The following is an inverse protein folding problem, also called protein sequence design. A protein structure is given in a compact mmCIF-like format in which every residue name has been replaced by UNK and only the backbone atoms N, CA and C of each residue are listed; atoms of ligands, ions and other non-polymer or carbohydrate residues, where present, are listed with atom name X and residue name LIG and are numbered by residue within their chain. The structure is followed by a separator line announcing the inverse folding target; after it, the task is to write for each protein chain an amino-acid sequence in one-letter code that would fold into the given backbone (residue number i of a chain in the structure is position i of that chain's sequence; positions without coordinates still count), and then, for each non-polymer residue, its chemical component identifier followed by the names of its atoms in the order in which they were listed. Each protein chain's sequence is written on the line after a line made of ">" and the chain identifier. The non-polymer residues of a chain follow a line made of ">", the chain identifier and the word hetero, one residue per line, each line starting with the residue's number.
data_IF_004546681256
#
_entry.id   IF_004546681256
#
_cell.length_a   1.000
_cell.length_b   1.000
_cell.length_c   1.000
_cell.angle_alpha   90.00
_cell.angle_beta   90.00
_cell.angle_gamma   90.00
#
_symmetry.space_group_name_H-M   'P 1'
#
loop_
_entity.id
_entity.type
_entity.pdbx_description
1 polymer ?
#
# COMPACT_ATOMS: atom_id res chain seq x y z
N UNK A 1 -38.92 -31.34 -64.08
CA UNK A 1 -40.67 -31.11 -64.34
C UNK A 1 -41.20 -29.01 -63.03
N UNK A 2 -40.95 -28.34 -63.96
CA UNK A 2 -41.45 -27.98 -65.54
C UNK A 2 -43.12 -28.10 -65.61
N UNK A 3 -43.69 -27.32 -65.62
CA UNK A 3 -43.33 -25.83 -66.45
C UNK A 3 -44.98 -24.62 -66.83
N UNK A 4 -44.16 -23.25 -66.42
CA UNK A 4 -44.70 -22.66 -67.16
C UNK A 4 -46.52 -21.86 -67.00
N UNK A 5 -47.15 -21.42 -67.43
CA UNK A 5 -46.68 -20.54 -68.54
C UNK A 5 -46.82 -18.72 -68.49
N UNK A 6 -46.61 -18.08 -69.17
CA UNK A 6 -45.77 -16.54 -69.16
C UNK A 6 -46.28 -15.51 -70.08
N UNK A 7 -45.76 -13.97 -70.19
CA UNK A 7 -45.77 -13.28 -71.43
C UNK A 7 -46.91 -12.11 -70.26
N UNK A 8 -46.90 -10.73 -70.92
CA UNK A 8 -46.04 -10.08 -72.14
C UNK A 8 -45.36 -9.09 -71.28
N UNK A 9 -44.85 -7.92 -72.28
CA UNK A 9 -44.31 -7.50 -73.92
C UNK A 9 -42.71 -6.74 -73.23
N UNK A 10 -42.72 -5.83 -74.45
CA UNK A 10 -41.18 -5.20 -74.90
C UNK A 10 -41.91 -3.42 -75.51
N UNK A 11 -40.90 -2.79 -75.65
CA UNK A 11 -39.29 -3.16 -75.94
C UNK A 11 -39.15 -1.25 -75.16
N UNK A 12 -37.23 -0.84 -76.05
CA UNK A 12 -36.47 -1.39 -76.86
C UNK A 12 -35.28 -0.96 -76.86
N UNK A 13 -34.15 -1.77 -77.29
CA UNK A 13 -32.52 -1.52 -77.58
C UNK A 13 -32.59 -1.38 -79.10
N UNK A 14 -31.89 -0.68 -79.57
CA UNK A 14 -29.57 -0.60 -79.40
C UNK A 14 -29.22 0.37 -80.77
N UNK A 15 -27.68 0.82 -80.08
CA UNK A 15 -27.14 0.80 -81.23
C UNK A 15 -25.52 1.16 -80.26
N UNK A 16 -24.59 0.81 -81.21
CA UNK A 16 -23.29 1.23 -81.07
C UNK A 16 -22.68 1.42 -82.81
N UNK A 17 -21.42 1.74 -82.15
CA UNK A 17 -20.17 1.34 -83.06
C UNK A 17 -18.49 1.73 -82.82
N UNK A 18 -17.64 1.46 -83.12
CA UNK A 18 -16.56 0.69 -82.14
C UNK A 18 -14.73 1.94 -81.95
N UNK A 19 -14.00 1.78 -81.20
CA UNK A 19 -12.91 2.34 -81.49
C UNK A 19 -11.23 1.91 -81.85
N UNK A 20 -10.48 2.97 -81.90
CA UNK A 20 -9.20 3.01 -82.48
C UNK A 20 -8.10 4.07 -82.03
N UNK A 21 -6.91 4.57 -82.12
CA UNK A 21 -6.75 4.77 -80.60
C UNK A 21 -5.22 5.81 -81.02
N UNK A 22 -3.93 6.18 -80.48
CA UNK A 22 -3.36 7.00 -80.44
C UNK A 22 -2.26 7.49 -81.89
N UNK A 23 -1.93 8.53 -82.12
CA UNK A 23 -0.21 8.78 -82.04
C UNK A 23 -0.24 10.23 -82.19
N UNK A 24 1.56 10.41 -82.14
CA UNK A 24 1.97 11.50 -81.81
C UNK A 24 2.72 12.54 -82.83
N UNK A 25 2.65 13.87 -81.74
CA UNK A 25 3.55 15.03 -82.07
C UNK A 25 3.68 15.83 -83.37
N UNK A 26 4.39 17.22 -83.35
CA UNK A 26 4.82 18.23 -82.26
C UNK A 26 5.32 19.69 -83.09
N UNK A 27 5.43 20.63 -82.33
CA UNK A 27 6.23 21.87 -82.62
C UNK A 27 6.13 22.75 -81.15
N UNK A 28 6.67 23.72 -80.88
CA UNK A 28 7.34 25.08 -80.31
C UNK A 28 8.17 25.97 -80.69
N UNK A 29 8.52 27.55 -80.43
CA UNK A 29 8.06 27.98 -79.60
C UNK A 29 7.11 29.27 -79.51
N UNK A 30 7.25 29.91 -78.19
CA UNK A 30 8.10 30.27 -77.29
C UNK A 30 7.13 31.04 -76.10
N UNK A 31 7.30 31.83 -74.75
CA UNK A 31 9.18 31.62 -74.17
C UNK A 31 8.26 31.79 -72.65
N UNK A 32 8.95 33.24 -71.77
CA UNK A 32 8.99 33.63 -70.46
C UNK A 32 7.67 34.14 -70.13
N UNK A 33 7.15 34.26 -68.91
CA UNK A 33 8.10 34.79 -67.36
C UNK A 33 7.62 33.85 -66.63
N UNK A 34 8.31 34.17 -65.29
CA UNK A 34 8.53 33.46 -64.26
C UNK A 34 7.94 34.41 -62.94
N UNK A 35 6.88 33.43 -62.04
CA UNK A 35 6.55 34.46 -60.94
C UNK A 35 6.89 33.58 -59.88
N UNK A 36 7.49 33.78 -58.54
CA UNK A 36 8.05 33.12 -57.51
C UNK A 36 7.58 32.46 -56.35
N UNK A 37 7.09 31.93 -55.88
CA UNK A 37 6.42 31.92 -54.42
C UNK A 37 5.61 30.69 -54.02
N UNK A 38 6.27 29.49 -54.52
CA UNK A 38 6.03 28.07 -54.17
C UNK A 38 5.64 27.54 -52.52
N UNK A 39 4.42 27.40 -52.48
CA UNK A 39 4.20 27.00 -51.06
C UNK A 39 3.13 25.89 -50.86
N UNK A 40 3.38 24.70 -51.69
CA UNK A 40 2.78 23.32 -51.57
C UNK A 40 2.91 22.71 -49.74
N UNK A 41 1.90 23.42 -48.52
CA UNK A 41 1.41 22.85 -47.75
C UNK A 41 1.23 21.33 -47.47
N UNK A 42 2.67 20.74 -47.15
CA UNK A 42 2.65 19.07 -47.08
C UNK A 42 1.41 18.34 -46.11
N UNK A 43 0.57 17.63 -47.09
CA UNK A 43 -0.52 17.11 -46.31
C UNK A 43 0.37 15.80 -44.81
N UNK A 44 0.64 16.58 -43.62
CA UNK A 44 1.29 15.60 -42.58
C UNK A 44 0.09 15.33 -41.83
N UNK A 45 -0.74 15.96 -41.54
CA UNK A 45 -1.34 15.76 -39.90
C UNK A 45 -2.15 14.08 -39.75
N UNK A 46 -2.09 13.64 -40.56
CA UNK A 46 -2.50 12.22 -40.21
C UNK A 46 -2.08 11.19 -39.22
N UNK A 47 -0.99 11.02 -39.73
CA UNK A 47 -0.57 9.84 -38.69
C UNK A 47 -0.08 10.39 -37.36
N UNK A 48 0.34 11.54 -37.02
CA UNK A 48 0.72 12.30 -36.23
C UNK A 48 -0.65 12.45 -34.84
N UNK A 49 -1.68 12.38 -35.48
CA UNK A 49 -3.05 12.18 -34.75
C UNK A 49 -3.35 10.68 -34.32
N UNK A 50 -3.31 10.09 -35.32
CA UNK A 50 -3.70 8.85 -35.27
C UNK A 50 -2.85 7.72 -34.04
N UNK A 51 -1.54 8.22 -34.00
CA UNK A 51 -0.77 7.82 -32.94
C UNK A 51 -0.46 8.76 -31.49
N UNK A 52 -0.96 10.01 -31.58
CA UNK A 52 -1.73 10.64 -30.45
C UNK A 52 -3.00 10.49 -29.89
N UNK A 53 -3.90 9.59 -30.67
CA UNK A 53 -5.16 9.22 -30.33
C UNK A 53 -4.74 7.26 -29.23
N UNK A 54 -4.27 6.65 -29.62
CA UNK A 54 -3.77 5.73 -29.36
C UNK A 54 -2.55 5.76 -28.24
N UNK A 55 -1.64 6.93 -28.10
CA UNK A 55 -1.20 6.67 -26.48
C UNK A 55 -1.81 7.64 -25.85
N UNK A 56 -3.25 8.09 -25.98
CA UNK A 56 -3.85 8.94 -24.95
C UNK A 56 -4.93 7.85 -24.66
N UNK A 57 -5.35 6.81 -25.80
CA UNK A 57 -5.87 5.96 -25.11
C UNK A 57 -5.45 4.57 -24.22
N UNK A 58 -4.04 4.63 -24.35
CA UNK A 58 -3.01 3.82 -23.56
C UNK A 58 -2.86 4.02 -22.48
N UNK A 59 -2.72 5.97 -22.10
CA UNK A 59 -2.36 6.65 -21.17
C UNK A 59 -3.46 6.28 -20.43
N UNK A 60 -4.88 6.59 -20.61
CA UNK A 60 -6.04 6.34 -19.80
C UNK A 60 -6.61 5.46 -19.75
N UNK A 61 -5.73 3.91 -19.86
CA UNK A 61 -6.28 2.50 -19.75
C UNK A 61 -5.11 2.48 -18.69
N UNK A 62 -4.21 2.89 -18.57
CA UNK A 62 -2.88 2.95 -17.42
C UNK A 62 -3.33 3.43 -16.16
N UNK A 63 -4.09 4.95 -16.31
CA UNK A 63 -4.70 5.66 -15.21
C UNK A 63 -6.13 4.83 -14.61
N UNK A 64 -6.61 3.97 -15.18
CA UNK A 64 -7.66 3.40 -15.09
C UNK A 64 -7.39 2.11 -14.35
N UNK A 65 -6.44 1.12 -14.95
CA UNK A 65 -5.74 0.25 -14.24
C UNK A 65 -5.25 0.69 -12.78
N UNK A 66 -4.55 1.55 -12.87
CA UNK A 66 -3.88 2.49 -12.20
C UNK A 66 -4.66 2.68 -10.48
N UNK A 67 -6.18 3.04 -10.73
CA UNK A 67 -6.62 3.20 -9.90
C UNK A 67 -7.53 2.48 -9.46
N UNK A 68 -7.63 1.33 -10.38
CA UNK A 68 -9.10 0.32 -9.80
C UNK A 68 -8.08 -1.43 -9.68
N UNK A 69 -7.18 -1.07 -10.31
CA UNK A 69 -6.85 -3.14 -10.75
C UNK A 69 -5.35 -3.00 -9.60
N UNK A 70 -4.52 -2.52 -10.33
CA UNK A 70 -3.16 -2.91 -9.58
C UNK A 70 -2.46 -1.60 -9.68
N UNK A 71 -1.41 -1.31 -8.83
CA UNK A 71 -0.60 -0.04 -8.37
C UNK A 71 1.09 -0.95 -7.79
N UNK A 72 2.26 0.07 -8.31
CA UNK A 72 3.21 -0.59 -7.77
C UNK A 72 3.74 0.09 -7.09
N UNK A 73 4.22 -0.30 -6.10
CA UNK A 73 5.13 0.53 -5.20
C UNK A 73 6.49 0.43 -4.59
N UNK A 74 7.15 1.06 -4.27
CA UNK A 74 8.63 1.02 -3.41
C UNK A 74 8.77 0.66 -2.11
N UNK A 75 9.61 -0.05 -1.73
CA UNK A 75 9.63 -0.10 -0.48
C UNK A 75 10.99 0.31 0.32
N UNK A 76 10.84 1.55 1.20
CA UNK A 76 12.18 2.35 1.28
C UNK A 76 12.97 1.87 2.92
N UNK A 77 12.18 1.08 3.30
CA UNK A 77 12.68 0.73 5.22
C UNK A 77 12.43 -0.46 4.98
N UNK A 78 13.20 -1.33 6.60
CA UNK A 78 13.12 -2.65 6.63
C UNK A 78 11.94 -2.76 7.79
N UNK A 79 10.91 -2.35 7.77
CA UNK A 79 9.83 -2.65 8.82
C UNK A 79 9.31 -3.85 7.99
N UNK A 80 9.38 -4.11 6.97
CA UNK A 80 8.93 -5.70 6.16
C UNK A 80 10.20 -6.33 6.40
N UNK A 81 11.63 -6.12 6.54
CA UNK A 81 12.73 -7.12 6.56
C UNK A 81 12.42 -8.37 6.95
N UNK A 82 13.07 -9.45 5.88
CA UNK A 82 13.04 -10.82 5.56
C UNK A 82 11.48 -11.44 4.78
N UNK A 83 10.31 -10.46 4.98
CA UNK A 83 9.45 -10.35 3.74
C UNK A 83 9.53 -9.92 2.50
N UNK A 84 9.66 -8.35 2.98
CA UNK A 84 10.05 -7.23 2.01
C UNK A 84 11.50 -6.57 2.30
N UNK A 85 12.32 -6.32 1.40
CA UNK A 85 13.49 -5.82 1.52
C UNK A 85 13.40 -4.36 1.21
N UNK A 86 13.79 -3.49 1.82
CA UNK A 86 13.93 -1.95 1.14
C UNK A 86 14.64 -2.26 -0.04
N UNK A 87 14.37 -1.81 -1.16
CA UNK A 87 14.69 -1.54 -2.59
C UNK A 87 13.78 -2.84 -3.42
N UNK A 88 13.08 -3.45 -2.74
CA UNK A 88 11.89 -4.53 -3.55
C UNK A 88 11.01 -3.15 -4.11
N UNK A 89 10.43 -3.55 -5.25
CA UNK A 89 9.13 -2.90 -5.87
C UNK A 89 7.81 -3.91 -5.81
N UNK A 90 6.74 -3.92 -4.85
CA UNK A 90 5.58 -4.54 -4.61
C UNK A 90 4.56 -4.11 -5.73
N UNK A 91 3.83 -5.50 -6.53
CA UNK A 91 2.58 -5.01 -7.09
C UNK A 91 1.65 -5.13 -5.98
N UNK A 92 0.52 -4.11 -5.77
CA UNK A 92 -0.84 -4.56 -5.02
C UNK A 92 -1.70 -4.44 -5.68
N UNK A 93 -2.24 -5.64 -5.40
CA UNK A 93 -3.81 -6.42 -6.06
C UNK A 93 -5.08 -5.05 -5.31
N UNK A 94 -5.61 -4.52 -6.04
CA UNK A 94 -6.97 -3.93 -5.82
C UNK A 94 -8.33 -4.16 -5.64
N UNK A 95 -8.05 -4.99 -6.32
CA UNK A 95 -9.41 -6.29 -6.46
C UNK A 95 -9.76 -6.94 -5.76
N UNK A 96 -8.88 -7.34 -4.97
CA UNK A 96 -8.40 -8.27 -3.36
C UNK A 96 -9.48 -7.79 -2.60
N UNK A 97 -9.41 -6.54 -1.71
CA UNK A 97 -10.48 -6.25 -0.73
C UNK A 97 -11.27 -5.21 -1.49
N UNK A 98 -11.33 -5.10 -2.77
CA UNK A 98 -12.43 -4.16 -3.50
C UNK A 98 -11.62 -2.88 -3.76
N UNK A 99 -12.02 -2.12 -5.17
CA UNK A 99 -10.92 -0.84 -4.67
C UNK A 99 -12.13 0.39 -4.68
N UNK A 100 -11.58 1.07 -3.79
CA UNK A 100 -12.09 2.36 -3.21
C UNK A 100 -12.18 3.88 -4.29
N UNK A 101 -12.92 3.98 -4.51
CA UNK A 101 -13.69 5.82 -5.11
C UNK A 101 -12.41 6.58 -5.23
N UNK A 102 -11.65 7.50 -5.85
CA UNK A 102 -11.28 8.55 -5.33
C UNK A 102 -11.80 9.53 -4.61
N UNK A 103 -11.59 10.00 -2.94
CA UNK A 103 -12.33 11.19 -2.97
C UNK A 103 -11.78 12.36 -2.93
N UNK A 104 -10.30 12.45 -3.68
CA UNK A 104 -10.35 13.93 -4.28
C UNK A 104 -9.89 13.43 -6.07
N UNK A 105 -11.26 13.76 -6.19
CA UNK A 105 -11.07 13.14 -7.65
C UNK A 105 -10.73 14.25 -8.70
N UNK A 106 -10.31 15.54 -8.14
CA UNK A 106 -9.56 16.52 -8.94
C UNK A 106 -7.54 16.24 -8.48
N UNK A 107 -7.18 15.50 -8.96
CA UNK A 107 -5.96 15.98 -9.01
C UNK A 107 -4.54 14.88 -9.69
N UNK A 108 -3.47 15.74 -9.95
CA UNK A 108 -2.59 15.83 -10.93
C UNK A 108 -1.97 13.95 -10.83
N UNK A 109 -2.25 13.20 -11.82
CA UNK A 109 -1.70 12.20 -11.98
C UNK A 109 -0.67 11.88 -11.85
N UNK A 110 0.46 11.04 -10.98
CA UNK A 110 1.10 10.52 -10.43
C UNK A 110 2.35 11.61 -9.75
N UNK A 111 1.11 12.26 -9.12
CA UNK A 111 1.97 13.76 -8.02
C UNK A 111 0.96 12.55 -6.62
N UNK A 112 1.79 12.79 -5.48
CA UNK A 112 1.25 12.45 -3.88
C UNK A 112 0.62 13.83 -3.48
N UNK A 113 0.97 14.73 -2.41
CA UNK A 113 0.60 15.29 -2.02
C UNK A 113 0.85 17.57 -2.78
N UNK A 114 2.11 17.21 -2.93
CA UNK A 114 2.42 18.34 -2.86
C UNK A 114 3.18 18.34 -4.32
N UNK A 115 3.21 19.57 -5.48
CA UNK A 115 3.54 19.67 -6.68
C UNK A 115 5.26 20.32 -6.33
N UNK A 116 5.37 21.61 -5.75
CA UNK A 116 6.59 22.30 -5.33
C UNK A 116 6.18 23.46 -4.63
N UNK A 117 7.38 23.26 -3.38
CA UNK A 117 7.04 24.18 -2.13
C UNK A 117 5.85 23.42 -1.32
N UNK A 118 4.82 24.55 -1.27
CA UNK A 118 3.68 24.47 -0.71
C UNK A 118 2.48 24.41 -1.16
N UNK A 119 2.19 24.10 -2.38
CA UNK A 119 1.35 24.28 -3.54
C UNK A 119 0.61 22.54 -3.45
N UNK A 120 -0.47 22.40 -3.52
CA UNK A 120 -0.95 21.07 -3.53
C UNK A 120 -1.32 20.66 -4.49
N UNK A 121 -1.39 19.20 -4.45
CA UNK A 121 -1.77 18.67 -6.03
C UNK A 121 -2.97 18.13 -6.29
N UNK A 122 -3.71 18.48 -5.58
CA UNK A 122 -4.78 18.25 -5.93
C UNK A 122 -6.54 19.86 -5.22
N UNK A 123 -7.57 19.48 -5.34
CA UNK A 123 -8.18 20.52 -5.06
C UNK A 123 -9.25 20.24 -3.72
N UNK A 124 -9.35 20.95 -2.57
CA UNK A 124 -10.16 20.21 -1.75
C UNK A 124 -11.75 21.00 -1.79
N UNK A 125 -12.19 22.02 -2.36
CA UNK A 125 -13.58 22.14 -2.71
C UNK A 125 -14.11 21.25 -3.74
N UNK A 126 -14.30 20.19 -3.83
CA UNK A 126 -14.58 18.99 -4.71
C UNK A 126 -14.17 17.52 -3.47
N UNK A 127 -14.87 17.40 -2.53
CA UNK A 127 -14.21 15.89 -1.81
C UNK A 127 -15.53 14.72 -2.02
N UNK A 128 -15.30 13.61 -1.96
CA UNK A 128 -16.69 12.64 -2.73
C UNK A 128 -16.24 12.07 -1.25
N UNK A 129 -17.46 11.25 -1.10
CA UNK A 129 -17.45 10.45 0.46
C UNK A 129 -16.58 9.07 -0.19
N UNK A 130 -16.68 7.99 0.82
CA UNK A 130 -15.77 7.31 1.26
C UNK A 130 -16.79 6.27 0.31
N UNK A 131 -16.36 5.08 -0.78
CA UNK A 131 -17.10 4.22 -1.54
C UNK A 131 -16.37 3.33 -2.16
N UNK A 132 -16.51 1.77 -1.25
CA UNK A 132 -15.86 0.63 -1.60
C UNK A 132 -16.44 -0.25 -2.96
N UNK A 133 -16.14 -0.32 -4.21
CA UNK A 133 -16.78 -1.69 -4.95
C UNK A 133 -16.01 -2.53 -4.01
N UNK A 134 -17.20 -3.33 -4.05
CA UNK A 134 -16.76 -5.23 -3.39
C UNK A 134 -15.64 -5.61 -3.90
N UNK A 135 -14.82 -6.43 -3.08
CA UNK A 135 -13.71 -7.34 -3.53
C UNK A 135 -14.01 -8.69 -3.76
N UNK A 136 -12.96 -9.54 -4.40
CA UNK A 136 -13.10 -11.28 -4.49
C UNK A 136 -12.81 -11.36 -3.25
N UNK A 137 -12.72 -10.81 -2.08
CA UNK A 137 -11.79 -11.66 -0.82
C UNK A 137 -11.67 -10.61 0.36
N UNK A 138 -12.35 -10.82 1.63
CA UNK A 138 -11.81 -10.09 2.85
C UNK A 138 -10.76 -10.15 3.41
N UNK A 139 -10.15 -8.88 4.24
CA UNK A 139 -8.99 -9.09 4.78
C UNK A 139 -8.76 -10.61 5.70
N UNK A 140 -7.53 -11.17 5.31
CA UNK A 140 -7.00 -12.38 6.39
C UNK A 140 -5.95 -11.63 7.29
N UNK A 141 -6.40 -12.56 8.40
CA UNK A 141 -4.87 -12.51 9.78
C UNK A 141 -3.76 -12.69 8.55
N UNK A 142 -2.60 -12.38 8.79
CA UNK A 142 -1.56 -12.53 8.17
C UNK A 142 -1.70 -11.81 7.15
N UNK A 143 -2.39 -11.60 6.49
CA UNK A 143 -2.48 -10.55 4.88
C UNK A 143 -1.65 -9.81 4.85
N UNK A 144 -0.94 -8.97 3.97
CA UNK A 144 -0.03 -8.10 3.69
C UNK A 144 -0.72 -6.95 2.94
N UNK A 145 -0.76 -5.78 3.40
CA UNK A 145 -1.78 -5.01 2.98
C UNK A 145 -0.99 -3.53 2.80
N UNK A 146 -1.56 -3.16 2.01
CA UNK A 146 -0.93 -1.74 1.73
C UNK A 146 -2.22 -0.76 2.34
N UNK A 147 -1.85 0.61 2.46
CA UNK A 147 -2.61 1.15 3.21
C UNK A 147 -2.02 2.69 3.34
N UNK A 148 -3.44 3.77 3.59
CA UNK A 148 -2.43 5.20 3.79
C UNK A 148 -1.96 5.38 5.20
N UNK A 149 -1.79 6.09 5.39
CA UNK A 149 -0.78 6.44 7.28
C UNK A 149 -2.24 7.13 7.87
N UNK A 150 -2.66 6.68 8.74
CA UNK A 150 -4.03 7.20 8.97
C UNK A 150 -3.16 7.84 10.55
N UNK A 151 -2.11 8.17 10.84
CA UNK A 151 -1.66 9.19 11.94
C UNK A 151 -0.62 9.89 11.17
N UNK A 152 -0.64 10.97 10.37
CA UNK A 152 -0.21 12.00 9.32
C UNK A 152 -0.19 12.86 9.79
N UNK A 153 -1.33 13.23 10.29
CA UNK A 153 -1.19 14.79 11.20
C UNK A 153 -0.74 14.93 12.33
N UNK A 154 -0.58 13.96 12.93
CA UNK A 154 0.28 13.95 14.37
C UNK A 154 2.05 13.30 14.34
N UNK A 155 2.26 12.10 13.42
CA UNK A 155 3.26 12.26 12.99
C UNK A 155 4.02 12.17 11.13
N UNK A 156 3.98 13.53 10.74
CA UNK A 156 3.87 13.99 9.34
C UNK A 156 5.48 13.31 9.01
N UNK A 157 5.02 12.75 7.72
CA UNK A 157 6.44 11.92 7.21
C UNK A 157 7.32 12.86 5.88
N UNK A 158 6.64 14.30 5.54
CA UNK A 158 7.22 15.26 4.96
C UNK A 158 6.10 16.13 5.08
N UNK A 159 7.12 17.56 5.58
CA UNK A 159 6.59 18.88 5.53
C UNK A 159 6.16 18.90 7.10
N UNK A 160 5.08 20.28 6.76
CA UNK A 160 4.15 20.38 8.22
C UNK A 160 3.38 19.56 8.79
N UNK A 161 2.82 18.85 10.09
CA UNK A 161 1.58 18.16 9.89
C UNK A 161 0.63 18.67 9.61
N UNK A 162 -0.45 18.55 8.45
CA UNK A 162 -1.56 18.41 8.02
C UNK A 162 -2.46 17.33 7.54
N UNK A 163 -3.74 18.08 7.91
CA UNK A 163 -4.79 16.25 7.66
C UNK A 163 -4.96 16.39 6.35
N UNK A 164 -4.88 15.92 5.55
CA UNK A 164 -4.58 15.23 4.64
C UNK A 164 -6.06 14.57 4.11
N UNK A 165 -6.61 14.53 3.06
CA UNK A 165 -7.66 13.25 2.32
C UNK A 165 -6.88 11.73 2.68
N UNK A 166 -7.79 10.89 2.43
CA UNK A 166 -8.08 9.63 2.97
C UNK A 166 -6.75 9.45 1.71
N UNK A 167 -6.90 9.35 0.44
CA UNK A 167 -6.65 9.35 -0.60
C UNK A 167 -5.33 10.00 -1.23
N UNK A 168 -4.96 10.90 -0.51
CA UNK A 168 -3.68 11.28 -0.28
C UNK A 168 -2.56 11.77 1.08
N UNK A 169 -2.92 10.65 1.82
CA UNK A 169 -2.30 10.03 2.67
C UNK A 169 -1.05 9.24 2.22
N UNK A 170 0.31 9.38 3.27
CA UNK A 170 1.10 8.76 2.78
C UNK A 170 0.87 7.30 3.24
N UNK A 171 1.02 6.04 1.66
CA UNK A 171 1.06 4.78 1.57
C UNK A 171 2.49 4.32 2.81
N UNK A 172 1.50 3.24 3.14
CA UNK A 172 2.65 2.34 4.29
C UNK A 172 2.03 0.53 3.91
N UNK A 173 3.08 -0.11 4.18
CA UNK A 173 3.21 -1.77 4.03
C UNK A 173 3.12 -2.53 5.32
N UNK A 174 2.43 -3.03 5.56
CA UNK A 174 2.41 -3.97 7.08
C UNK A 174 1.81 -5.49 6.66
N UNK A 175 1.91 -6.15 7.80
CA UNK A 175 0.60 -7.15 7.77
C UNK A 175 -0.20 -7.19 8.73
N UNK A 176 -1.89 -7.63 8.60
CA UNK A 176 -2.56 -7.45 9.30
C UNK A 176 -3.06 -8.22 10.28
N UNK A 177 -2.69 -8.08 11.47
CA UNK A 177 -2.33 -9.21 12.33
C UNK A 177 -3.81 -9.28 13.48
N UNK A 178 -5.13 -8.21 13.41
CA UNK A 178 -5.83 -8.63 13.71
C UNK A 178 -7.16 -7.84 13.16
N UNK A 179 -8.36 -8.44 13.11
CA UNK A 179 -9.21 -8.35 12.10
C UNK A 179 -10.59 -6.84 13.13
N UNK A 180 -11.49 -6.95 12.52
CA UNK A 180 -12.66 -6.23 12.95
C UNK A 180 -13.49 -6.88 14.13
N UNK A 181 -13.61 -6.82 15.09
CA UNK A 181 -13.85 -7.71 16.23
C UNK A 181 -13.48 -8.21 17.32
N UNK A 182 -12.46 -8.82 16.56
CA UNK A 182 -11.11 -9.45 17.41
C UNK A 182 -10.77 -9.06 18.35
N UNK A 183 -10.08 -9.41 19.73
CA UNK A 183 -9.60 -9.02 20.91
C UNK A 183 -8.20 -9.44 20.43
N UNK A 184 -6.91 -7.80 20.90
CA UNK A 184 -6.02 -8.13 20.17
C UNK A 184 -5.00 -8.24 21.53
N UNK A 185 -4.14 -9.48 21.41
CA UNK A 185 -3.19 -9.11 22.96
C UNK A 185 -1.56 -9.77 22.54
N UNK A 186 -0.70 -8.67 23.47
CA UNK A 186 0.75 -9.52 22.82
C UNK A 186 1.30 -9.89 24.04
N UNK A 187 1.81 -11.34 24.34
CA UNK A 187 2.60 -11.83 25.58
C UNK A 187 3.82 -12.25 25.34
N UNK A 188 4.88 -11.69 25.75
CA UNK A 188 6.20 -11.80 25.72
C UNK A 188 6.73 -11.83 23.86
N UNK A 189 6.03 -10.98 23.29
CA UNK A 189 6.19 -10.88 21.90
C UNK A 189 5.54 -11.66 20.81
N UNK A 190 4.78 -12.71 21.44
CA UNK A 190 3.72 -13.56 20.89
C UNK A 190 2.21 -12.70 21.06
N UNK A 191 1.67 -12.76 19.79
CA UNK A 191 0.20 -12.81 19.45
C UNK A 191 -0.96 -13.42 19.67
N UNK A 192 -1.64 -12.91 20.38
CA UNK A 192 -3.11 -13.80 20.75
C UNK A 192 -3.91 -13.18 20.26
N UNK A 193 -4.87 -13.92 19.74
CA UNK A 193 -6.24 -13.18 19.29
C UNK A 193 -7.27 -14.40 19.43
N UNK A 194 -8.11 -13.50 19.93
CA UNK A 194 -9.35 -13.85 20.70
C UNK A 194 -8.92 -14.93 21.78
N UNK A 195 -7.98 -15.11 22.34
CA UNK A 195 -7.35 -15.61 23.63
C UNK A 195 -6.54 -16.80 23.33
N UNK A 196 -6.50 -16.85 21.68
CA UNK A 196 -5.74 -18.01 21.05
C UNK A 196 -4.26 -17.26 20.37
N UNK A 197 -3.23 -17.95 20.74
CA UNK A 197 -1.87 -17.94 19.97
C UNK A 197 -1.93 -18.21 18.42
N UNK A 198 -1.70 -16.59 17.76
CA UNK A 198 -1.34 -17.00 16.19
C UNK A 198 0.03 -16.96 16.15
N UNK A 199 -0.14 -17.71 15.29
CA UNK A 199 1.37 -18.16 14.90
C UNK A 199 1.97 -17.09 13.94
N UNK A 200 2.87 -16.64 14.71
CA UNK A 200 3.90 -15.40 13.91
C UNK A 200 4.25 -15.98 12.52
N UNK A 201 4.47 -15.15 11.19
CA UNK A 201 5.34 -15.67 10.22
C UNK A 201 6.51 -16.02 10.26
N UNK A 202 7.26 -16.98 9.76
CA UNK A 202 7.84 -17.69 9.77
C UNK A 202 9.33 -16.42 9.52
N UNK A 203 8.50 -15.59 8.44
CA UNK A 203 10.06 -14.37 8.33
C UNK A 203 9.69 -13.31 9.46
N UNK A 204 8.87 -13.31 10.57
CA UNK A 204 8.86 -12.35 11.41
C UNK A 204 10.40 -12.35 12.00
N UNK A 205 10.39 -10.63 12.60
CA UNK A 205 12.51 -10.94 13.22
C UNK A 205 12.03 -10.54 14.22
N UNK A 206 12.53 -11.04 15.56
CA UNK A 206 12.25 -11.10 17.02
C UNK A 206 14.09 -10.55 17.76
N UNK A 207 14.16 -9.58 18.48
CA UNK A 207 15.47 -9.38 19.56
C UNK A 207 15.77 -10.41 20.08
N UNK A 208 17.16 -11.44 20.15
CA UNK A 208 17.34 -12.22 20.77
C UNK A 208 18.66 -11.95 21.00
N UNK A 209 19.20 -12.59 22.47
CA UNK A 209 20.36 -12.46 22.83
C UNK A 209 21.24 -13.50 23.00
N UNK A 210 22.30 -13.51 22.59
CA UNK A 210 23.36 -14.43 21.95
C UNK A 210 24.36 -15.28 22.97
N UNK A 211 24.51 -16.06 23.65
CA UNK A 211 25.52 -16.02 24.80
C UNK A 211 26.48 -17.03 24.10
N UNK A 212 27.82 -16.58 24.29
CA UNK A 212 28.40 -17.86 23.53
C UNK A 212 30.29 -17.71 24.13
N UNK A 213 31.07 -18.76 23.79
CA UNK A 213 32.27 -19.28 25.12
C UNK A 213 33.34 -17.86 24.73
N UNK A 214 33.39 -17.76 23.18
CA UNK A 214 34.26 -17.40 22.84
C UNK A 214 33.90 -16.08 21.20
N UNK A 215 34.72 -14.60 21.21
CA UNK A 215 34.47 -13.93 20.63
C UNK A 215 34.47 -14.82 18.64
N UNK A 216 32.16 -14.72 17.93
CA UNK A 216 32.48 -15.04 16.99
C UNK A 216 33.43 -14.54 15.80
N UNK A 217 34.15 -15.21 14.95
CA UNK A 217 34.99 -15.16 14.14
C UNK A 217 34.81 -15.70 12.56
N UNK A 218 33.30 -16.52 12.46
CA UNK A 218 33.34 -16.87 11.40
C UNK A 218 32.49 -15.88 10.75
N UNK A 219 32.94 -15.06 9.34
CA UNK A 219 32.17 -14.26 8.79
C UNK A 219 30.78 -14.53 8.02
N UNK A 220 30.27 -15.92 8.22
CA UNK A 220 29.55 -16.03 7.74
C UNK A 220 28.17 -16.00 8.76
N UNK A 221 28.82 -16.37 9.92
CA UNK A 221 27.43 -16.02 11.45
C UNK A 221 28.25 -14.66 11.48
N UNK A 222 29.20 -13.89 11.66
CA UNK A 222 29.00 -12.08 12.00
C UNK A 222 27.76 -11.80 10.68
N UNK A 223 28.29 -12.08 9.80
CA UNK A 223 26.94 -10.99 8.39
C UNK A 223 25.18 -11.75 8.86
N UNK A 224 25.48 -12.94 8.95
CA UNK A 224 24.13 -13.31 9.99
C UNK A 224 23.44 -12.22 11.38
N UNK A 225 24.09 -12.21 11.93
CA UNK A 225 24.39 -11.27 13.17
C UNK A 225 23.95 -9.67 12.90
N UNK A 226 24.79 -9.35 11.51
CA UNK A 226 24.77 -7.77 11.02
C UNK A 226 25.32 -6.77 11.92
N UNK A 227 24.28 -5.66 12.49
CA UNK A 227 24.57 -4.46 13.40
C UNK A 227 24.41 -5.07 14.80
N UNK A 228 24.69 -6.28 15.23
CA UNK A 228 25.02 -6.46 17.12
C UNK A 228 25.68 -5.83 17.35
N UNK A 229 25.17 -5.95 18.79
CA UNK A 229 25.82 -5.37 19.61
C UNK A 229 26.23 -6.01 20.64
N UNK A 230 27.54 -6.04 20.42
CA UNK A 230 28.28 -7.01 21.37
C UNK A 230 28.61 -6.21 22.47
N UNK A 231 28.52 -7.04 23.92
CA UNK A 231 29.16 -6.81 24.65
C UNK A 231 29.96 -8.21 25.68
N UNK A 232 31.34 -7.78 26.03
CA UNK A 232 32.23 -8.89 26.43
C UNK A 232 31.81 -8.86 28.30
N UNK A 233 30.97 -9.78 28.94
CA UNK A 233 31.13 -10.43 29.67
C UNK A 233 32.11 -11.72 30.47
N UNK A 234 32.77 -11.49 31.91
CA UNK A 234 33.82 -11.99 31.78
C UNK A 234 33.72 -13.44 32.04
N UNK A 235 32.67 -13.92 31.51
CA UNK A 235 32.77 -15.64 31.61
C UNK A 235 32.23 -15.93 30.18
N UNK A 236 31.75 -15.09 29.52
CA UNK A 236 31.50 -15.29 28.19
C UNK A 236 30.77 -13.93 27.25
N UNK A 237 30.96 -13.96 26.13
CA UNK A 237 30.04 -13.06 24.60
C UNK A 237 28.84 -12.64 24.62
N UNK A 238 28.15 -11.64 24.66
CA UNK A 238 26.84 -11.85 24.23
C UNK A 238 26.60 -10.85 23.33
N UNK A 239 25.99 -11.28 22.49
CA UNK A 239 25.69 -10.37 21.17
C UNK A 239 24.03 -10.54 21.14
N UNK A 240 23.46 -8.89 21.42
CA UNK A 240 22.11 -8.83 20.48
C UNK A 240 21.84 -8.46 19.53
N UNK A 241 20.98 -9.23 18.31
CA UNK A 241 20.73 -9.56 17.47
C UNK A 241 18.81 -10.32 16.73
N UNK A 242 18.64 -9.20 15.66
CA UNK A 242 17.36 -9.26 14.95
C UNK A 242 17.50 -10.76 14.50
N UNK A 243 16.29 -11.87 14.49
CA UNK A 243 16.44 -13.08 14.36
C UNK A 243 15.12 -13.11 13.56
N UNK A 244 14.46 -14.09 12.95
CA UNK A 244 13.35 -15.20 13.22
C UNK A 244 13.78 -16.41 13.70
N UNK A 245 12.41 -16.99 14.34
CA UNK A 245 12.44 -17.76 15.41
C UNK A 245 13.40 -19.00 14.19
N UNK A 246 13.00 -19.40 13.52
CA UNK A 246 13.64 -20.49 12.79
C UNK A 246 15.57 -20.12 12.54
N UNK A 247 16.01 -19.28 12.20
CA UNK A 247 17.20 -19.05 12.35
C UNK A 247 17.48 -18.63 13.62
N UNK A 248 17.55 -18.36 15.14
CA UNK A 248 17.20 -18.63 16.01
C UNK A 248 17.87 -20.19 16.14
N UNK A 249 16.80 -20.85 16.22
CA UNK A 249 16.68 -22.75 16.42
C UNK A 249 18.11 -23.00 15.32
N UNK A 250 18.49 -22.42 14.90
CA UNK A 250 19.45 -22.57 13.76
C UNK A 250 21.12 -22.18 14.45
N UNK A 251 21.08 -20.91 15.27
CA UNK A 251 22.23 -20.82 15.75
C UNK A 251 22.03 -21.65 17.15
N UNK A 252 21.17 -21.90 17.77
CA UNK A 252 21.32 -23.12 19.00
C UNK A 252 21.75 -24.59 18.96
N UNK A 253 21.77 -24.77 17.83
CA UNK A 253 22.52 -26.25 17.26
C UNK A 253 24.19 -25.69 17.22
N UNK A 254 24.86 -24.60 17.08
CA UNK A 254 26.15 -24.66 16.68
C UNK A 254 27.09 -24.21 18.17
N UNK A 255 27.71 -25.18 18.19
CA UNK A 255 28.81 -25.65 19.22
C UNK A 255 29.53 -24.47 19.98
N UNK A 256 29.79 -23.54 19.73
CA UNK A 256 29.86 -22.75 20.51
C UNK A 256 29.21 -21.98 21.00
N UNK A 257 28.07 -21.88 21.21
CA UNK A 257 26.75 -21.24 21.33
C UNK A 257 26.30 -21.64 22.86
N UNK A 258 26.70 -20.94 23.88
CA UNK A 258 25.87 -21.31 25.00
C UNK A 258 24.42 -21.32 25.61
N UNK A 259 23.63 -20.17 24.72
CA UNK A 259 22.42 -19.85 25.41
C UNK A 259 22.06 -19.04 23.48
N UNK A 260 20.82 -19.02 23.30
CA UNK A 260 19.80 -18.03 22.34
C UNK A 260 18.38 -17.72 23.12
N UNK A 261 18.54 -16.44 23.71
CA UNK A 261 17.49 -16.36 24.50
C UNK A 261 16.57 -14.89 23.90
N UNK A 262 15.39 -14.78 23.77
CA UNK A 262 14.88 -13.75 23.29
C UNK A 262 14.68 -12.40 24.20
N UNK A 263 14.47 -11.42 23.78
CA UNK A 263 14.69 -10.42 24.78
C UNK A 263 13.50 -9.48 24.18
N UNK A 264 12.50 -9.61 25.04
CA UNK A 264 11.12 -9.08 25.73
C UNK A 264 11.00 -7.74 26.86
N UNK A 265 10.45 -6.84 26.77
CA UNK A 265 9.66 -6.03 28.03
C UNK A 265 8.58 -6.53 28.94
N UNK A 266 9.42 -6.49 29.88
CA UNK A 266 8.41 -6.68 31.24
C UNK A 266 7.44 -6.76 31.15
N UNK A 267 6.55 -7.22 31.79
CA UNK A 267 4.65 -7.02 31.64
C UNK A 267 4.36 -5.62 33.08
N UNK A 268 3.79 -4.61 32.56
CA UNK A 268 3.65 -3.51 32.89
C UNK A 268 4.50 -2.36 32.84
N UNK A 269 5.32 -2.68 32.40
CA UNK A 269 6.64 -1.68 32.17
C UNK A 269 5.94 -0.71 31.19
N UNK A 270 5.22 0.32 31.34
CA UNK A 270 4.91 1.19 30.80
C UNK A 270 5.48 1.81 29.32
N UNK A 271 5.43 1.97 28.40
CA UNK A 271 6.24 2.35 27.39
C UNK A 271 5.35 4.43 26.75
N UNK A 272 5.91 5.02 26.38
CA UNK A 272 5.27 6.39 26.73
C UNK A 272 4.98 6.63 25.22
N UNK A 273 6.04 5.31 24.24
CA UNK A 273 5.61 5.88 22.58
C UNK A 273 4.63 4.77 22.53
N UNK A 274 3.72 3.69 22.95
CA UNK A 274 2.74 2.82 22.92
C UNK A 274 1.45 3.32 22.77
N UNK A 275 1.06 3.07 21.92
CA UNK A 275 -0.79 3.58 22.27
C UNK A 275 -1.50 2.58 22.98
N UNK A 276 -2.54 3.83 23.62
CA UNK A 276 -2.80 5.03 23.55
C UNK A 276 -1.91 5.77 24.51
N UNK A 277 -0.50 5.87 24.99
CA UNK A 277 0.20 6.66 24.94
C UNK A 277 -0.45 7.21 26.91
N UNK A 278 -0.77 6.24 27.45
CA UNK A 278 -1.11 6.63 29.12
C UNK A 278 -0.38 5.59 29.73
N UNK A 279 -0.15 5.41 30.94
CA UNK A 279 0.28 4.88 31.78
C UNK A 279 -1.21 4.07 32.63
N UNK A 280 -2.28 4.42 31.92
CA UNK A 280 -3.58 3.68 32.30
C UNK A 280 -3.65 2.11 31.70
N UNK A 281 -3.11 2.16 30.70
CA UNK A 281 -3.14 0.96 29.66
C UNK A 281 -1.43 0.95 29.71
N UNK A 282 -0.39 0.43 30.59
CA UNK A 282 0.90 0.02 31.01
C UNK A 282 1.79 -1.23 30.13
N UNK A 283 1.36 -0.62 28.86
CA UNK A 283 1.58 -1.64 27.53
C UNK A 283 3.26 -1.51 27.15
N UNK A 284 3.59 -1.97 26.49
CA UNK A 284 5.25 -1.76 25.83
C UNK A 284 4.85 -2.82 24.37
N UNK A 285 5.89 -3.07 23.32
CA UNK A 285 5.84 -3.72 22.66
C UNK A 285 5.76 -5.41 22.08
N UNK A 286 6.12 -5.53 23.50
CA UNK A 286 5.42 -7.24 23.90
C UNK A 286 4.72 -7.32 24.57
N UNK A 287 3.83 -6.87 25.52
CA UNK A 287 3.15 -7.35 26.55
C UNK A 287 1.95 -5.82 26.45
N UNK A 288 1.00 -6.33 24.96
CA UNK A 288 0.27 -5.47 24.94
C UNK A 288 -1.09 -5.90 25.22
N UNK A 289 -2.17 -4.96 25.51
CA UNK A 289 -3.79 -5.51 25.29
C UNK A 289 -4.11 -5.99 26.93
N UNK A 290 -5.22 -6.45 26.43
CA UNK A 290 -5.99 -6.90 25.43
C UNK A 290 -7.00 -5.96 24.83
N UNK A 291 -6.64 -5.64 24.00
CA UNK A 291 -7.64 -4.29 23.09
C UNK A 291 -8.92 -5.18 22.40
N UNK A 292 -9.98 -4.63 21.97
CA UNK A 292 -10.83 -4.74 20.76
C UNK A 292 -10.58 -3.83 20.14
N UNK A 293 -11.21 -4.43 18.90
CA UNK A 293 -10.48 -3.96 17.23
C UNK A 293 -11.96 -3.68 17.10
N UNK A 294 -12.00 -2.58 16.97
CA UNK A 294 -13.39 -1.85 16.55
C UNK A 294 -14.12 -2.57 15.40
N UNK A 295 -15.49 -2.94 15.29
CA UNK A 295 -15.90 -3.13 14.05
C UNK A 295 -17.18 -2.16 13.65
N UNK A 296 -17.85 -1.97 12.64
CA UNK A 296 -18.79 -1.59 12.43
C UNK A 296 -20.28 -1.84 12.95
N UNK A 297 -21.08 -1.16 13.48
CA UNK A 297 -22.17 -1.26 14.14
C UNK A 297 -21.90 -1.86 15.25
N UNK A 298 -20.49 -1.97 16.09
CA UNK A 298 -20.12 -2.47 17.37
C UNK A 298 -20.40 -1.03 18.33
N UNK A 299 -21.09 -1.60 19.68
CA UNK A 299 -21.37 -0.55 20.72
C UNK A 299 -20.30 -0.52 21.86
N UNK A 300 -19.44 0.34 22.43
CA UNK A 300 -18.35 0.21 23.39
C UNK A 300 -19.01 1.35 24.16
N UNK A 301 -18.48 1.15 25.83
CA UNK A 301 -18.70 1.87 26.68
C UNK A 301 -17.62 3.06 26.98
N UNK A 302 -18.38 4.49 26.69
CA UNK A 302 -17.34 4.96 26.95
C UNK A 302 -16.86 5.55 28.62
N UNK A 303 -15.32 6.19 28.97
CA UNK A 303 -15.33 6.73 30.60
C UNK A 303 -14.04 7.67 29.79
N UNK A 304 -13.73 8.36 31.09
CA UNK A 304 -12.33 8.88 30.94
C UNK A 304 -11.05 7.89 30.79
N UNK A 305 -11.05 6.69 31.05
CA UNK A 305 -10.69 6.15 31.20
C UNK A 305 -9.85 4.91 30.02
N UNK A 306 -11.71 4.71 29.30
CA UNK A 306 -11.46 4.15 27.82
C UNK A 306 -11.13 5.18 26.68
N UNK A 307 -11.81 5.99 26.76
CA UNK A 307 -11.81 7.23 25.93
C UNK A 307 -10.20 8.03 25.00
N UNK A 308 -9.10 7.21 25.50
CA UNK A 308 -7.59 7.14 24.91
C UNK A 308 -7.71 6.32 24.03
N UNK A 309 -8.36 5.09 24.09
CA UNK A 309 -8.47 3.97 22.92
C UNK A 309 -8.89 4.66 21.90
N UNK A 310 -10.43 5.40 21.92
CA UNK A 310 -11.32 5.52 20.92
C UNK A 310 -11.56 7.05 20.27
N UNK A 311 -10.76 8.14 21.05
CA UNK A 311 -10.95 9.16 21.09
C UNK A 311 -10.54 9.89 19.44
N UNK A 312 -9.93 9.18 18.86
CA UNK A 312 -8.97 9.03 17.39
C UNK A 312 -9.96 8.98 16.69
N UNK A 313 -10.29 7.65 16.90
CA UNK A 313 -11.60 6.85 16.25
C UNK A 313 -13.25 7.65 15.90
N UNK A 314 -13.44 8.40 16.77
CA UNK A 314 -14.87 9.52 17.61
C UNK A 314 -14.43 10.90 16.51
N UNK A 315 -12.87 11.29 16.38
CA UNK A 315 -12.72 12.65 16.52
C UNK A 315 -11.98 12.62 15.08
N UNK A 316 -11.31 11.90 14.70
CA UNK A 316 -9.99 12.49 13.39
C UNK A 316 -10.77 10.77 12.57
N UNK A 317 -11.06 10.15 12.37
CA UNK A 317 -11.94 8.83 11.41
C UNK A 317 -12.88 8.75 11.16
N UNK A 318 -13.83 9.43 12.24
CA UNK A 318 -15.25 9.37 12.27
C UNK A 318 -15.76 10.93 11.94
N UNK A 319 -15.08 12.28 12.26
CA UNK A 319 -15.49 12.96 12.14
C UNK A 319 -16.70 13.96 13.05
N UNK A 320 -16.87 13.02 14.13
CA UNK A 320 -17.23 13.62 15.29
C UNK A 320 -16.73 14.74 16.24
N UNK A 321 -17.60 15.67 16.30
CA UNK A 321 -17.15 16.76 17.83
C UNK A 321 -17.18 15.76 18.86
N UNK A 322 -16.05 15.97 19.99
CA UNK A 322 -15.93 15.63 21.41
C UNK A 322 -15.54 16.60 22.60
N UNK A 323 -16.44 16.68 23.12
CA UNK A 323 -15.79 17.09 24.56
C UNK A 323 -15.47 16.71 25.87
N UNK A 324 -14.88 17.00 26.90
CA UNK A 324 -14.78 16.34 28.11
C UNK A 324 -15.03 17.45 29.27
N UNK A 325 -15.99 17.15 30.32
CA UNK A 325 -15.87 18.28 31.12
C UNK A 325 -15.90 17.20 32.56
N UNK A 326 -14.90 17.26 33.67
CA UNK A 326 -14.75 16.10 34.32
C UNK A 326 -14.81 14.83 34.13
N UNK A 327 -15.73 13.93 34.07
CA UNK A 327 -16.49 12.26 33.71
C UNK A 327 -17.19 12.85 32.54
N UNK A 328 -17.87 13.92 32.71
CA UNK A 328 -18.40 13.90 31.49
C UNK A 328 -18.32 14.15 29.79
N UNK A 329 -18.67 13.11 29.46
CA UNK A 329 -17.99 13.24 27.90
C UNK A 329 -19.38 13.59 27.17
N UNK A 330 -18.58 14.10 25.88
CA UNK A 330 -20.17 14.84 24.81
C UNK A 330 -19.29 14.57 23.66
N UNK A 331 -20.60 13.90 23.12
CA UNK A 331 -20.29 13.62 21.56
C UNK A 331 -21.58 14.69 20.40
N UNK A 332 -21.15 15.62 19.55
CA UNK A 332 -22.03 16.28 18.76
C UNK A 332 -22.88 16.61 19.65
N UNK A 333 -22.51 17.73 20.89
CA UNK A 333 -23.14 18.44 21.41
C UNK A 333 -24.19 17.37 22.52
N UNK A 334 -24.06 16.70 22.58
CA UNK A 334 -24.88 15.12 23.46
C UNK A 334 -23.94 14.62 24.51
N UNK A 335 -24.51 14.22 25.44
CA UNK A 335 -24.06 13.55 26.69
C UNK A 335 -23.80 11.81 25.93
N UNK A 336 -22.43 11.40 26.45
CA UNK A 336 -22.42 10.04 25.80
C UNK A 336 -21.85 9.46 26.79
N UNK A 337 -22.21 8.16 27.28
CA UNK A 337 -21.47 6.57 27.85
C UNK A 337 -21.06 5.87 26.94
N UNK A 338 -21.27 5.97 26.02
CA UNK A 338 -21.16 4.69 25.18
C UNK A 338 -21.09 5.49 23.50
N UNK A 339 -20.65 4.79 22.88
CA UNK A 339 -19.88 5.09 21.58
C UNK A 339 -20.22 3.47 20.11
N UNK A 340 -20.84 3.87 19.01
CA UNK A 340 -21.38 2.74 18.02
C UNK A 340 -20.37 3.34 17.18
N UNK A 341 -19.58 2.17 16.11
CA UNK A 341 -18.85 3.11 15.15
C UNK A 341 -19.51 2.58 14.19
N UNK A 342 -18.88 3.53 13.28
CA UNK A 342 -19.43 3.91 11.57
C UNK A 342 -18.73 3.09 10.68
N UNK A 343 -17.74 2.27 11.14
CA UNK A 343 -16.98 1.80 10.12
C UNK A 343 -16.01 0.54 10.58
N UNK A 344 -15.17 -0.63 10.10
CA UNK A 344 -14.66 -1.54 10.53
C UNK A 344 -12.97 -0.98 10.69
N UNK A 345 -12.45 -1.65 11.52
CA UNK A 345 -11.07 -1.11 11.90
C UNK A 345 -9.84 -2.52 11.64
N UNK A 346 -8.90 -2.55 11.60
CA UNK A 346 -7.67 -3.05 11.78
C UNK A 346 -6.60 -2.95 12.36
N UNK A 347 -5.76 -4.13 13.12
CA UNK A 347 -4.19 -3.50 14.00
C UNK A 347 -3.27 -4.23 12.84
N UNK A 348 -2.35 -3.47 12.54
CA UNK A 348 -1.35 -3.34 11.30
C UNK A 348 0.12 -3.61 11.58
N UNK A 349 0.59 -4.75 12.03
CA UNK A 349 2.41 -4.91 12.69
C UNK A 349 3.42 -5.13 11.45
N UNK A 350 5.03 -4.38 11.55
CA UNK A 350 6.06 -5.31 10.80
C UNK A 350 6.52 -6.19 11.09
N UNK A 351 6.64 -7.04 9.99
CA UNK A 351 7.51 -8.39 10.23
C UNK A 351 8.87 -8.12 11.07
N UNK A 352 9.60 -6.96 11.07
CA UNK A 352 10.56 -6.79 11.77
C UNK A 352 10.25 -6.16 12.98
N UNK A 353 9.71 -6.62 14.19
CA UNK A 353 8.74 -6.41 15.19
C UNK A 353 9.48 -5.35 15.93
N UNK A 354 10.75 -5.54 15.43
CA UNK A 354 11.45 -4.32 16.84
C UNK A 354 12.39 -2.83 15.88
N UNK A 355 11.93 -3.25 14.81
CA UNK A 355 12.40 -2.01 13.67
C UNK A 355 10.88 -1.61 13.10
N UNK A 356 9.96 -1.34 13.34
CA UNK A 356 9.15 -0.89 13.06
C UNK A 356 7.95 -0.07 13.16
N UNK A 357 7.96 0.90 12.80
CA UNK A 357 7.03 2.02 13.22
C UNK A 357 4.91 1.37 13.00
N UNK A 358 4.22 0.83 13.92
CA UNK A 358 3.28 0.38 12.99
C UNK A 358 1.85 0.35 14.61
N UNK A 359 0.82 -0.37 14.54
CA UNK A 359 -0.23 -0.28 15.03
C UNK A 359 -0.16 0.10 16.84
N UNK A 360 1.09 -0.89 16.78
CA UNK A 360 1.50 -0.34 18.29
C UNK A 360 1.80 0.86 19.17
N UNK A 361 2.28 1.53 18.30
CA UNK A 361 2.62 3.13 18.51
C UNK A 361 1.47 4.09 17.97
N UNK A 362 0.75 4.07 16.70
CA UNK A 362 -0.38 4.83 16.54
C UNK A 362 -2.07 4.15 16.74
N UNK A 363 -2.24 2.98 16.94
CA UNK A 363 -3.62 2.41 16.98
C UNK A 363 -3.86 1.99 15.06
N UNK A 364 -5.40 2.15 16.02
CA UNK A 364 -6.00 1.47 14.98
C UNK A 364 -5.59 1.50 12.78
N UNK A 365 -6.34 1.30 12.03
CA UNK A 365 -6.03 1.37 10.50
C UNK A 365 -7.54 1.02 10.48
N UNK A 366 -8.53 2.29 9.91
CA UNK A 366 -9.46 2.42 9.57
C UNK A 366 -9.90 1.80 8.22
N UNK A 367 -10.84 1.50 7.58
CA UNK A 367 -11.14 0.54 6.26
C UNK A 367 -10.96 1.70 5.08
N UNK A 368 -11.38 2.41 5.26
CA UNK A 368 -11.16 3.50 4.27
C UNK A 368 -9.74 3.56 3.68
N UNK A 369 -9.02 3.22 4.51
CA UNK A 369 -7.37 3.56 4.07
C UNK A 369 -7.09 2.78 3.49
N UNK A 370 -7.76 1.15 3.14
CA UNK A 370 -7.00 -0.02 2.85
C UNK A 370 -7.03 0.06 1.47
N UNK A 371 -5.95 -0.20 0.71
CA UNK A 371 -5.75 0.17 -0.62
C UNK A 371 -5.68 -1.39 -1.50
N UNK A 372 -5.25 -2.70 -0.76
CA UNK A 372 -4.93 -3.64 -1.66
C UNK A 372 -4.14 -4.38 -0.55
N UNK A 373 -4.36 -5.97 -0.75
CA UNK A 373 -3.30 -6.47 -0.82
C UNK A 373 -2.12 -7.02 -1.86
N UNK A 374 -0.83 -7.13 -1.16
CA UNK A 374 0.54 -7.12 -1.84
C UNK A 374 0.60 -8.45 -2.31
N UNK A 375 1.08 -8.73 -3.83
CA UNK A 375 0.58 -9.85 -4.24
C UNK A 375 1.90 -10.61 -4.29
N UNK A 376 3.11 -9.67 -5.10
CA UNK A 376 4.16 -9.91 -5.64
C UNK A 376 5.36 -8.88 -5.75
N UNK A 377 6.45 -9.61 -5.93
CA UNK A 377 7.31 -8.61 -5.84
C UNK A 377 8.23 -8.79 -7.62
N UNK A 378 7.87 -7.30 -8.04
CA UNK A 378 8.13 -6.94 -9.35
C UNK A 378 9.18 -6.49 -9.83
N UNK A 379 10.23 -6.58 -9.18
CA UNK A 379 11.84 -6.18 -9.03
C UNK A 379 12.18 -6.04 -7.41
N UNK A 380 13.57 -6.39 -7.26
CA UNK A 380 14.38 -5.38 -6.49
C UNK A 380 15.61 -5.43 -6.95
N UNK A 381 15.96 -4.01 -6.35
CA UNK A 381 17.48 -3.52 -6.25
C UNK A 381 18.32 -3.67 -4.75
N UNK A 382 19.37 -4.34 -4.96
CA UNK A 382 20.54 -4.02 -3.51
C UNK A 382 21.03 -2.55 -3.60
N UNK A 383 20.48 -1.46 -2.99
CA UNK A 383 21.03 0.21 -3.44
C UNK A 383 22.28 -0.04 -2.44
N UNK A 384 22.47 -0.79 -1.83
CA UNK A 384 23.38 -0.85 -0.79
C UNK A 384 25.13 -1.73 -1.21
N UNK A 385 24.71 -2.50 -2.12
CA UNK A 385 26.03 -3.81 -2.53
C UNK A 385 25.56 -3.81 -4.35
N UNK A 386 24.89 -3.03 -4.70
CA UNK A 386 24.85 -2.41 -6.44
C UNK A 386 24.22 -3.38 -7.05
N UNK A 387 23.37 -4.02 -6.82
CA UNK A 387 22.97 -5.03 -8.07
C UNK A 387 21.51 -5.84 -7.78
N UNK A 388 20.67 -6.27 -8.73
CA UNK A 388 19.81 -6.84 -8.96
C UNK A 388 19.43 -8.00 -8.10
N UNK A 389 18.51 -8.00 -7.00
CA UNK A 389 18.54 -9.56 -6.20
C UNK A 389 17.27 -10.31 -7.20
N UNK A 390 18.00 -11.19 -8.20
CA UNK A 390 17.29 -11.88 -9.08
C UNK A 390 16.03 -12.56 -8.56
N UNK A 391 16.92 -13.49 -7.48
CA UNK A 391 16.29 -14.27 -6.72
C UNK A 391 14.91 -13.88 -6.05
N UNK A 392 13.99 -12.92 -5.91
CA UNK A 392 12.89 -12.33 -5.25
C UNK A 392 12.58 -11.36 -6.55
N UNK A 393 12.20 -11.90 -8.12
CA UNK A 393 11.59 -11.13 -9.10
C UNK A 393 10.65 -12.37 -9.58
N UNK A 394 9.13 -12.09 -9.36
CA UNK A 394 7.62 -12.61 -9.02
C UNK A 394 7.63 -13.82 -8.13
N UNK A 395 8.48 -13.85 -7.18
CA UNK A 395 8.22 -13.90 -5.93
C UNK A 395 6.49 -13.43 -5.19
N UNK A 396 5.38 -14.50 -4.61
CA UNK A 396 4.06 -14.40 -4.20
C UNK A 396 4.70 -14.16 -2.92
N UNK A 397 3.98 -12.80 -2.18
CA UNK A 397 4.10 -12.04 -1.16
C UNK A 397 2.89 -12.83 0.05
N UNK A 398 2.97 -13.47 0.98
CA UNK A 398 3.05 -14.22 1.78
C UNK A 398 2.83 -14.07 3.72
#
# INVERSE_FOLDING_TARGET
>A
MDEQPPENEQPSEEQVPPPVPEESAATSPDAGEEDASGKKKKKKKHWVREWSEAFLFAFIAVLIARLFLFEAFSIPSGSMDNTLLAGDYVVVNKLAFGPRMPQTPLSIPFTHQRLWGNVKAYVEWISLPYMRIPGYSDIAHNDVVVFNFPAEDIFPMEGPPEKYPVDKRSHFIKRCVALAGDTFEIRNGEIYINGKNLSNPEQALFRYSVKVDSVIRDPALLRRFGMAKESNRSEFWLYEVTLSPSAADSIRKLKNILAVEAITAEAGSFDQSIFPNTDKFPWNLDQYGPLVIPSEGQTVKLTVDSLPLYKRIIVDYEHNTLQVRGDSIMINGKLADSYTFQMNYYFMMGDNRYNSFDSRIWGFVPEDHIVGRAAFILFSYDKQNGHTRWSRIFDGIH
#
